data_IF_898693233128
#
_entry.id   IF_898693233128
#
_cell.length_a   1.000
_cell.length_b   1.000
_cell.length_c   1.000
_cell.angle_alpha   90.00
_cell.angle_beta   90.00
_cell.angle_gamma   90.00
#
_symmetry.space_group_name_H-M   'P 1'
#
loop_
_entity.id
_entity.type
_entity.pdbx_description
1 polymer ?
#
# COMPACT_ATOMS: atom_id res chain seq x y z
N UNK A 1 23.59 -77.91 -24.98
CA UNK A 1 22.37 -77.29 -23.74
C UNK A 1 23.05 -75.76 -23.53
N UNK A 2 22.77 -74.70 -24.06
CA UNK A 2 23.12 -73.39 -24.50
C UNK A 2 22.64 -72.58 -22.92
N UNK A 3 22.85 -71.99 -21.90
CA UNK A 3 22.58 -71.13 -21.18
C UNK A 3 23.03 -69.73 -21.51
N UNK A 4 21.65 -68.65 -21.89
CA UNK A 4 21.61 -67.31 -22.56
C UNK A 4 21.56 -66.56 -20.64
N UNK A 5 22.69 -66.02 -20.40
CA UNK A 5 22.33 -65.14 -19.10
C UNK A 5 22.03 -64.08 -19.86
N UNK A 6 20.61 -63.38 -19.23
CA UNK A 6 20.40 -62.45 -19.75
C UNK A 6 21.30 -60.99 -18.74
N UNK A 7 21.66 -60.34 -18.83
CA UNK A 7 22.01 -58.42 -18.14
C UNK A 7 21.22 -57.94 -18.21
N UNK A 8 20.60 -57.70 -17.05
CA UNK A 8 19.19 -56.48 -16.72
C UNK A 8 20.44 -55.12 -16.50
N UNK A 9 20.77 -53.92 -17.17
CA UNK A 9 21.13 -52.88 -17.25
C UNK A 9 19.61 -52.09 -16.17
N UNK A 10 19.97 -51.35 -15.51
CA UNK A 10 19.57 -50.75 -14.40
C UNK A 10 19.74 -49.06 -14.24
N UNK A 11 19.40 -48.72 -15.05
CA UNK A 11 19.15 -47.28 -15.95
C UNK A 11 19.00 -46.61 -14.14
N UNK A 12 19.94 -46.16 -13.23
CA UNK A 12 18.97 -45.08 -12.43
C UNK A 12 19.09 -43.86 -12.66
N UNK A 13 17.74 -43.44 -13.42
CA UNK A 13 18.24 -41.93 -13.96
C UNK A 13 17.61 -40.75 -12.13
N UNK A 14 19.17 -40.02 -12.27
CA UNK A 14 18.86 -39.23 -11.26
C UNK A 14 17.76 -38.12 -11.16
N UNK A 15 16.45 -37.90 -11.07
CA UNK A 15 15.89 -36.56 -11.00
C UNK A 15 16.70 -35.27 -10.45
N UNK A 16 17.20 -34.62 -10.87
CA UNK A 16 18.03 -33.63 -10.13
C UNK A 16 16.81 -32.49 -10.28
N UNK A 17 16.29 -32.89 -8.08
CA UNK A 17 15.23 -31.59 -8.23
C UNK A 17 16.16 -29.94 -8.03
N UNK A 18 14.82 -29.10 -9.45
CA UNK A 18 15.41 -27.91 -9.57
C UNK A 18 14.83 -27.18 -7.72
N UNK A 19 15.25 -27.53 -6.94
CA UNK A 19 14.91 -26.43 -6.03
C UNK A 19 15.04 -24.93 -6.11
N UNK A 20 13.84 -24.13 -6.57
CA UNK A 20 13.46 -23.04 -6.86
C UNK A 20 14.10 -22.20 -5.64
N UNK A 21 14.94 -22.05 -5.63
CA UNK A 21 15.14 -20.75 -4.76
C UNK A 21 14.26 -19.44 -4.47
N UNK A 22 13.52 -19.82 -3.46
CA UNK A 22 12.17 -18.97 -2.82
C UNK A 22 13.33 -17.27 -2.66
N UNK A 23 12.86 -16.56 -3.86
CA UNK A 23 13.65 -15.35 -3.72
C UNK A 23 13.08 -14.85 -2.04
N UNK A 24 14.41 -14.28 -1.37
CA UNK A 24 13.61 -13.63 0.16
C UNK A 24 13.38 -12.39 -0.14
N UNK A 25 11.97 -12.53 0.89
CA UNK A 25 10.98 -11.16 0.92
C UNK A 25 11.89 -10.48 1.43
N UNK A 26 11.76 -8.75 1.31
CA UNK A 26 12.87 -7.95 2.19
C UNK A 26 11.30 -7.13 2.55
N UNK A 27 11.06 -7.69 3.97
CA UNK A 27 10.02 -7.09 4.36
C UNK A 27 9.98 -5.84 5.42
N UNK A 28 11.36 -4.93 5.36
CA UNK A 28 12.05 -4.14 6.04
C UNK A 28 11.39 -2.85 6.31
N UNK A 29 10.96 -2.32 6.77
CA UNK A 29 10.39 -1.38 7.23
C UNK A 29 11.01 -0.05 8.44
N UNK A 30 11.48 -0.19 9.71
CA UNK A 30 11.53 0.11 10.85
C UNK A 30 12.95 0.74 11.11
N UNK A 31 13.23 1.55 9.98
CA UNK A 31 14.38 2.23 10.06
C UNK A 31 14.50 3.96 10.75
N UNK A 32 15.36 4.69 10.89
CA UNK A 32 15.31 5.23 11.70
C UNK A 32 13.89 6.49 11.86
N UNK A 33 13.80 6.87 10.22
CA UNK A 33 12.83 7.27 10.46
C UNK A 33 11.40 6.69 10.58
N UNK A 34 11.07 5.74 10.47
CA UNK A 34 10.07 5.26 10.78
C UNK A 34 9.59 5.27 12.36
N UNK A 35 10.92 4.84 13.08
CA UNK A 35 11.11 4.66 14.74
C UNK A 35 10.87 6.13 15.34
N UNK A 36 11.34 7.10 14.63
CA UNK A 36 10.95 8.64 15.35
C UNK A 36 9.66 8.99 14.98
N UNK A 37 8.86 8.64 13.49
CA UNK A 37 7.60 8.95 13.37
C UNK A 37 6.44 8.35 14.07
N UNK A 38 6.83 6.80 15.21
CA UNK A 38 6.27 5.97 16.02
C UNK A 38 6.49 6.56 17.13
N UNK A 39 7.62 7.30 17.40
CA UNK A 39 7.60 7.41 19.00
C UNK A 39 6.97 8.40 19.07
N UNK A 40 6.54 9.24 18.03
CA UNK A 40 6.02 10.23 18.31
C UNK A 40 4.85 10.29 18.11
N UNK A 41 4.17 9.51 17.50
CA UNK A 41 2.72 8.78 17.18
C UNK A 41 2.20 8.68 18.62
N UNK A 42 2.90 7.77 19.30
CA UNK A 42 2.82 7.01 20.94
C UNK A 42 2.48 8.05 21.81
N UNK A 43 3.25 9.18 21.68
CA UNK A 43 3.27 10.44 22.51
C UNK A 43 1.88 11.59 22.42
N UNK A 44 1.36 11.21 21.41
CA UNK A 44 0.53 12.60 20.95
C UNK A 44 -1.08 11.74 21.51
N UNK A 45 -2.10 12.55 21.94
CA UNK A 45 -3.20 12.14 22.70
C UNK A 45 -4.27 11.38 21.69
N UNK A 46 -4.87 10.53 22.09
CA UNK A 46 -5.94 9.65 21.73
C UNK A 46 -6.68 10.56 21.12
N UNK A 47 -7.15 11.27 20.37
CA UNK A 47 -8.52 11.69 19.69
C UNK A 47 -9.56 10.52 19.03
N UNK A 48 -10.62 10.22 20.19
CA UNK A 48 -11.80 9.21 19.87
C UNK A 48 -11.86 9.69 18.13
N UNK A 49 -12.97 9.19 17.09
CA UNK A 49 -13.55 9.33 16.35
C UNK A 49 -13.33 10.15 15.22
N UNK A 50 -11.87 10.33 15.38
CA UNK A 50 -10.96 10.97 14.00
C UNK A 50 -10.98 10.21 13.08
N UNK A 51 -11.15 10.90 11.72
CA UNK A 51 -11.21 10.43 10.05
C UNK A 51 -9.43 10.49 9.96
N UNK A 52 -8.73 9.38 9.86
CA UNK A 52 -7.78 8.56 9.68
C UNK A 52 -6.87 8.74 8.66
N UNK A 53 -5.86 9.33 7.54
CA UNK A 53 -5.72 9.16 6.71
C UNK A 53 -4.00 8.40 7.16
N UNK A 54 -4.02 6.95 6.37
CA UNK A 54 -2.88 6.43 6.80
C UNK A 54 -2.39 5.49 5.27
N UNK A 55 -1.07 5.40 5.43
CA UNK A 55 -0.45 5.29 4.38
C UNK A 55 1.11 5.88 4.53
N UNK A 56 1.83 5.80 3.31
CA UNK A 56 3.21 6.32 3.18
C UNK A 56 3.62 8.01 3.20
N UNK A 57 4.59 8.28 2.20
CA UNK A 57 5.04 9.93 1.95
C UNK A 57 3.97 10.29 1.09
N UNK A 58 3.53 9.78 0.22
CA UNK A 58 2.11 10.47 -0.27
C UNK A 58 1.11 10.89 1.01
N UNK A 59 0.68 10.21 1.63
CA UNK A 59 -0.10 10.66 3.17
C UNK A 59 0.19 11.24 3.47
N UNK A 60 1.72 11.28 4.03
CA UNK A 60 2.45 12.36 4.83
C UNK A 60 2.35 13.45 4.47
N UNK A 61 2.62 13.84 3.08
CA UNK A 61 3.14 15.05 2.81
C UNK A 61 1.75 16.34 2.60
N UNK A 62 0.51 15.79 2.96
CA UNK A 62 -0.64 16.57 3.04
C UNK A 62 -1.19 17.06 4.53
N UNK A 63 -1.41 18.51 4.21
CA UNK A 63 -2.07 18.98 5.41
C UNK A 63 -3.11 18.89 5.88
N UNK A 64 -3.99 17.27 5.69
CA UNK A 64 -5.11 17.32 5.76
C UNK A 64 -5.81 17.71 7.07
N UNK A 65 -5.00 18.13 7.99
CA UNK A 65 -6.31 18.84 8.70
C UNK A 65 -6.78 20.62 8.51
N UNK A 66 -5.79 21.04 7.76
CA UNK A 66 -5.87 22.43 7.10
C UNK A 66 -6.77 21.80 5.68
N UNK A 67 -6.46 20.82 4.63
CA UNK A 67 -7.50 20.83 3.95
C UNK A 67 -8.82 20.86 4.07
N UNK A 68 -9.35 19.99 5.55
CA UNK A 68 -10.58 19.81 5.94
C UNK A 68 -10.31 20.49 7.17
N UNK A 69 -10.47 21.77 7.01
CA UNK A 69 -10.29 22.57 8.28
C UNK A 69 -11.94 22.70 8.64
N UNK A 70 -12.67 22.79 7.78
CA UNK A 70 -14.35 22.83 7.49
C UNK A 70 -14.80 21.89 8.18
N UNK A 71 -14.91 20.64 8.06
CA UNK A 71 -15.28 19.35 8.63
C UNK A 71 -15.09 19.16 9.90
N UNK A 72 -16.17 18.45 10.49
CA UNK A 72 -16.69 18.17 11.55
C UNK A 72 -16.04 17.43 12.41
N UNK A 73 -15.66 16.32 11.93
CA UNK A 73 -14.79 15.50 12.93
C UNK A 73 -12.76 15.96 12.79
N UNK A 74 -12.61 15.54 13.75
CA UNK A 74 -10.91 15.61 13.96
C UNK A 74 -9.91 14.88 12.73
N UNK A 75 -8.95 15.57 12.03
CA UNK A 75 -8.43 14.59 10.88
C UNK A 75 -7.16 14.26 11.51
N UNK A 76 -6.41 13.35 11.73
CA UNK A 76 -5.39 12.76 11.38
C UNK A 76 -4.73 11.97 10.43
N UNK A 77 -3.36 13.03 10.23
CA UNK A 77 -2.06 12.55 9.29
C UNK A 77 -1.56 11.15 9.86
N UNK A 78 -1.57 9.93 9.15
CA UNK A 78 -0.65 9.25 9.96
C UNK A 78 -0.14 8.43 8.71
N UNK A 79 0.80 9.11 7.50
CA UNK A 79 1.36 8.67 7.27
C UNK A 79 2.88 8.68 7.56
N UNK A 80 3.74 7.71 6.76
CA UNK A 80 5.23 7.73 7.21
C UNK A 80 5.89 7.39 5.91
N UNK A 81 6.53 8.70 5.28
CA UNK A 81 7.66 8.17 4.42
C UNK A 81 8.46 7.21 4.35
N UNK A 82 8.39 6.14 2.98
CA UNK A 82 8.82 4.91 2.54
C UNK A 82 8.62 3.90 3.50
N UNK A 83 7.27 4.11 3.93
CA UNK A 83 6.87 3.29 5.17
C UNK A 83 5.78 1.96 3.73
N UNK A 84 5.70 1.11 4.22
CA UNK A 84 5.22 0.14 3.74
C UNK A 84 4.33 -0.98 3.91
N UNK A 85 3.48 -1.85 3.34
CA UNK A 85 2.59 -2.43 3.94
C UNK A 85 2.76 -3.28 5.21
N UNK A 86 4.17 -3.98 5.48
CA UNK A 86 4.22 -4.38 6.78
C UNK A 86 4.26 -3.08 7.92
N UNK A 87 5.18 -1.97 7.21
CA UNK A 87 5.23 -1.04 8.65
C UNK A 87 3.84 -0.72 8.98
N UNK A 88 3.11 -0.24 7.98
CA UNK A 88 1.87 -0.21 8.41
C UNK A 88 0.87 -0.90 8.88
N UNK A 89 1.06 -2.86 8.95
CA UNK A 89 0.15 -3.74 9.39
C UNK A 89 0.97 -3.81 11.02
N UNK A 90 2.39 -3.43 11.12
CA UNK A 90 3.18 -3.13 12.76
C UNK A 90 2.65 -2.38 13.21
N UNK A 91 1.86 -0.88 12.79
CA UNK A 91 1.48 0.04 13.57
C UNK A 91 -0.09 0.57 13.63
N UNK A 92 -1.04 -0.46 13.64
CA UNK A 92 -2.35 -0.28 13.37
C UNK A 92 -3.15 -0.57 14.56
N UNK A 93 -2.17 -0.53 15.89
CA UNK A 93 -2.19 -0.57 16.85
C UNK A 93 -2.76 1.23 17.52
N UNK A 94 -2.01 1.93 16.86
CA UNK A 94 -1.72 3.34 16.99
C UNK A 94 -3.01 3.38 16.14
N UNK A 95 -3.64 3.42 14.72
CA UNK A 95 -4.61 3.63 14.28
C UNK A 95 -5.85 3.37 15.07
N UNK A 96 -6.08 1.94 15.44
CA UNK A 96 -7.74 1.63 15.97
C UNK A 96 -7.67 2.04 17.87
N UNK A 97 -6.23 2.20 18.54
CA UNK A 97 -6.78 2.93 19.94
C UNK A 97 -7.46 4.36 19.82
N UNK A 98 -7.59 5.69 18.44
CA UNK A 98 -8.37 6.45 18.45
C UNK A 98 -9.91 5.83 18.21
N UNK A 99 -10.44 4.79 18.14
CA UNK A 99 -12.05 4.27 17.68
C UNK A 99 -11.89 4.86 16.68
N UNK A 100 -11.71 5.06 15.39
CA UNK A 100 -11.58 6.33 13.91
C UNK A 100 -13.40 6.17 13.85
N UNK A 101 -13.41 7.28 13.06
CA UNK A 101 -14.86 7.26 12.28
C UNK A 101 -14.98 6.40 10.85
N UNK A 102 -13.50 6.78 10.71
CA UNK A 102 -13.19 6.21 9.45
C UNK A 102 -11.57 6.09 8.80
N UNK A 103 -11.04 5.19 8.52
CA UNK A 103 -10.00 5.25 7.91
C UNK A 103 -9.52 5.21 6.30
N UNK A 104 -8.86 5.97 5.65
CA UNK A 104 -8.35 5.83 4.34
C UNK A 104 -6.95 5.38 4.06
N UNK A 105 -7.26 4.22 3.75
CA UNK A 105 -5.63 3.57 3.76
C UNK A 105 -4.96 3.53 1.92
N UNK A 106 -4.13 3.90 1.84
CA UNK A 106 -3.65 4.36 0.73
C UNK A 106 -1.97 3.60 0.80
N UNK A 107 -1.42 2.43 0.05
CA UNK A 107 -0.20 2.35 0.33
C UNK A 107 0.24 1.63 -1.30
N UNK A 108 1.36 0.64 -1.06
CA UNK A 108 1.62 -0.24 -2.41
C UNK A 108 2.42 0.17 -3.07
N UNK A 109 3.06 1.42 -3.61
CA UNK A 109 4.03 1.56 -4.36
C UNK A 109 5.91 1.26 -4.16
N UNK A 110 5.56 1.62 -2.53
CA UNK A 110 6.97 1.10 -2.10
C UNK A 110 7.24 -0.26 -1.71
N UNK A 111 6.17 -1.19 -1.48
CA UNK A 111 6.22 -2.32 -1.58
C UNK A 111 6.35 -3.16 -3.44
N UNK A 112 5.74 -2.27 -4.12
CA UNK A 112 6.76 -2.46 -5.67
C UNK A 112 8.19 -2.13 -5.98
N UNK A 113 8.39 -0.66 -5.31
CA UNK A 113 10.03 -0.42 -5.23
C UNK A 113 10.79 -1.71 -4.86
N UNK A 114 10.25 -2.14 -3.58
CA UNK A 114 11.18 -3.33 -2.95
C UNK A 114 11.10 -5.20 -3.55
N UNK A 115 10.38 -4.66 -4.70
CA UNK A 115 9.86 -6.15 -5.61
C UNK A 115 8.99 -6.76 -4.81
N UNK A 116 8.36 -6.98 -4.32
CA UNK A 116 7.36 -7.51 -3.20
C UNK A 116 6.35 -7.91 -4.15
N UNK A 117 6.20 -9.40 -3.94
CA UNK A 117 4.66 -9.98 -4.89
C UNK A 117 3.64 -9.31 -4.58
N UNK A 118 2.64 -8.78 -5.53
CA UNK A 118 1.57 -8.39 -5.06
C UNK A 118 1.04 -9.22 -3.91
N UNK A 119 1.02 -10.46 -4.10
CA UNK A 119 -0.23 -11.69 -3.30
C UNK A 119 0.59 -11.07 -1.31
N UNK A 120 1.67 -10.88 -1.13
CA UNK A 120 2.42 -10.40 0.06
C UNK A 120 1.61 -9.06 0.38
N UNK A 121 1.47 -8.10 -0.48
CA UNK A 121 1.06 -6.29 -0.34
C UNK A 121 -0.56 -6.96 0.11
N UNK A 122 -0.86 -7.74 -0.65
CA UNK A 122 -2.39 -8.15 -0.67
C UNK A 122 -2.96 -8.46 0.96
N UNK A 123 -1.89 -9.75 0.97
CA UNK A 123 -2.16 -10.62 2.40
C UNK A 123 -2.10 -9.44 3.24
N UNK A 124 -0.99 -8.60 3.54
CA UNK A 124 -0.73 -7.31 4.07
C UNK A 124 -2.70 -6.90 4.45
N UNK A 125 -2.46 -6.05 3.64
CA UNK A 125 -3.79 -5.61 3.53
C UNK A 125 -5.19 -6.04 4.21
N UNK A 126 -5.43 -7.39 3.94
CA UNK A 126 -6.25 -8.45 4.06
C UNK A 126 -5.89 -8.07 6.11
N UNK A 127 -4.93 -8.33 6.41
CA UNK A 127 -4.53 -8.30 7.78
C UNK A 127 -4.75 -7.24 8.36
N UNK A 128 -4.79 -6.02 8.12
CA UNK A 128 -4.68 -4.61 7.83
C UNK A 128 -6.12 -4.17 8.21
N UNK A 129 -7.21 -4.56 7.27
CA UNK A 129 -8.74 -4.28 7.16
C UNK A 129 -9.09 -5.40 8.41
N UNK A 130 -8.64 -6.70 8.77
CA UNK A 130 -9.37 -7.30 9.78
C UNK A 130 -8.97 -7.09 10.98
N UNK A 131 -7.65 -6.43 11.27
CA UNK A 131 -7.13 -5.87 12.43
C UNK A 131 -8.03 -4.69 13.15
N UNK A 132 -8.62 -4.01 11.86
CA UNK A 132 -9.24 -2.92 11.90
C UNK A 132 -10.43 -3.06 12.41
N UNK A 133 -10.93 -4.08 11.68
CA UNK A 133 -13.01 -4.58 11.82
C UNK A 133 -13.04 -5.32 13.12
N UNK A 134 -12.02 -6.02 13.56
CA UNK A 134 -11.75 -6.55 14.93
C UNK A 134 -11.56 -5.64 16.17
N UNK A 135 -10.97 -4.91 16.41
CA UNK A 135 -10.32 -3.69 17.08
C UNK A 135 -11.65 -2.28 17.12
N UNK A 136 -11.99 -1.88 15.99
CA UNK A 136 -13.07 -1.08 16.19
C UNK A 136 -13.92 -1.25 15.04
N UNK A 137 -15.35 -2.15 15.40
CA UNK A 137 -16.05 -3.01 14.28
C UNK A 137 -17.08 -1.46 14.02
N UNK A 138 -16.65 -0.07 14.40
CA UNK A 138 -17.98 0.15 14.14
C UNK A 138 -17.06 1.61 12.98
N UNK A 139 -15.57 1.30 12.45
CA UNK A 139 -14.56 2.21 11.70
C UNK A 139 -14.92 2.10 10.11
N UNK A 140 -15.45 2.89 9.34
CA UNK A 140 -15.45 2.61 8.03
C UNK A 140 -13.92 2.79 7.38
N UNK A 141 -13.97 1.74 6.30
CA UNK A 141 -12.62 1.18 5.71
C UNK A 141 -12.94 1.85 4.54
N UNK A 142 -11.63 2.57 4.09
CA UNK A 142 -11.77 3.05 2.64
C UNK A 142 -10.32 2.72 1.76
N UNK A 143 -10.16 1.61 1.12
CA UNK A 143 -8.38 1.18 0.67
C UNK A 143 -8.72 2.20 -0.88
N UNK A 144 -7.55 2.73 -0.51
CA UNK A 144 -7.42 3.48 -1.90
C UNK A 144 -6.49 3.57 -2.91
N UNK A 145 -6.55 3.47 -3.93
CA UNK A 145 -5.67 3.07 -5.08
C UNK A 145 -4.39 3.15 -4.75
N UNK A 146 -2.95 2.85 -5.09
CA UNK A 146 -1.71 3.26 -5.34
C UNK A 146 -1.70 4.02 -6.30
N UNK A 147 -0.94 4.84 -6.57
CA UNK A 147 -0.53 6.13 -7.51
C UNK A 147 0.00 5.56 -8.45
N UNK A 148 -0.26 5.94 -9.82
CA UNK A 148 0.82 5.87 -11.21
C UNK A 148 1.80 6.90 -10.63
N UNK A 149 3.38 6.54 -11.03
CA UNK A 149 4.36 7.39 -10.95
C UNK A 149 4.59 7.94 -12.58
N UNK A 150 5.40 8.77 -12.62
CA UNK A 150 6.17 9.04 -13.91
C UNK A 150 7.61 8.89 -14.12
N UNK A 151 7.94 7.60 -14.41
CA UNK A 151 9.10 7.18 -14.60
C UNK A 151 9.97 7.70 -15.22
N UNK A 152 9.54 9.15 -16.36
CA UNK A 152 10.39 9.91 -17.45
C UNK A 152 10.92 10.74 -16.42
N UNK A 153 10.05 10.87 -15.06
CA UNK A 153 10.71 12.02 -14.18
C UNK A 153 11.69 11.60 -13.40
N UNK A 154 11.60 10.93 -12.51
CA UNK A 154 12.07 10.29 -11.46
C UNK A 154 13.43 9.88 -11.94
N UNK A 155 14.30 10.53 -11.11
CA UNK A 155 15.94 10.20 -10.90
C UNK A 155 16.38 8.97 -10.45
N UNK A 156 15.28 8.30 -10.34
CA UNK A 156 15.57 6.83 -8.80
C UNK A 156 15.73 5.68 -9.62
N UNK A 157 16.75 4.78 -10.18
CA UNK A 157 16.92 3.99 -11.00
C UNK A 157 15.63 2.72 -9.86
N UNK A 158 15.01 2.54 -8.92
CA UNK A 158 14.42 1.40 -8.32
C UNK A 158 12.74 1.77 -8.82
N UNK A 159 12.19 2.98 -9.29
CA UNK A 159 10.92 3.34 -9.94
C UNK A 159 11.01 2.83 -11.18
N UNK A 160 12.16 2.38 -11.80
CA UNK A 160 12.09 1.57 -13.40
C UNK A 160 11.28 0.00 -13.30
N UNK A 161 10.16 0.11 -14.69
CA UNK A 161 9.58 -0.46 -14.46
C UNK A 161 8.37 -0.73 -13.51
N UNK A 162 7.98 -0.13 -12.65
CA UNK A 162 7.07 -0.04 -11.38
C UNK A 162 5.63 0.44 -12.06
N UNK A 163 5.66 1.46 -12.83
CA UNK A 163 4.39 1.91 -13.34
C UNK A 163 3.62 0.84 -13.44
N UNK A 164 4.10 0.16 -14.94
CA UNK A 164 3.20 -0.91 -15.38
C UNK A 164 2.54 -2.13 -14.71
N UNK A 165 2.93 -1.96 -13.26
CA UNK A 165 2.92 -3.03 -11.73
C UNK A 165 1.68 -2.70 -11.15
N UNK A 166 1.03 -0.75 -11.31
CA UNK A 166 0.36 -0.10 -10.37
C UNK A 166 -1.00 -0.81 -10.73
N UNK A 167 -1.35 -1.34 -12.03
CA UNK A 167 -3.07 -1.34 -12.71
C UNK A 167 -3.44 -2.79 -12.36
N UNK A 168 -1.57 -3.74 -11.73
CA UNK A 168 -2.89 -4.62 -11.71
C UNK A 168 -2.61 -4.85 -9.91
N UNK A 169 -1.80 -4.43 -9.54
CA UNK A 169 -1.86 -4.01 -7.94
C UNK A 169 -3.23 -3.20 -7.69
N UNK A 170 -3.97 -2.52 -8.15
CA UNK A 170 -4.95 -1.99 -7.94
C UNK A 170 -6.35 -2.90 -8.45
N UNK A 171 -6.03 -3.61 -9.53
CA UNK A 171 -7.36 -4.45 -9.39
C UNK A 171 -7.42 -5.64 -8.35
N UNK A 172 -6.06 -6.09 -8.15
CA UNK A 172 -6.42 -7.06 -6.52
C UNK A 172 -6.59 -6.72 -5.36
N UNK A 173 -6.39 -4.56 -5.14
CA UNK A 173 -6.86 -4.18 -4.07
C UNK A 173 -8.25 -4.02 -4.19
N UNK A 174 -8.87 -3.61 -5.33
CA UNK A 174 -10.41 -3.59 -5.39
C UNK A 174 -10.91 -4.90 -5.08
N UNK A 175 -10.47 -5.63 -5.65
CA UNK A 175 -11.05 -6.87 -5.48
C UNK A 175 -10.92 -7.48 -3.78
N UNK A 176 -9.97 -7.30 -3.41
CA UNK A 176 -9.77 -7.72 -1.95
C UNK A 176 -10.82 -6.73 -1.03
N UNK A 177 -11.22 -4.99 -1.47
CA UNK A 177 -12.04 -4.26 -0.73
C UNK A 177 -13.09 -4.94 -1.08
N UNK A 178 -14.06 -5.73 -2.50
CA UNK A 178 -15.22 -6.10 -2.64
C UNK A 178 -15.19 -7.87 -1.45
N UNK A 179 -13.99 -8.33 -1.17
CA UNK A 179 -13.95 -9.51 -0.25
C UNK A 179 -14.17 -9.62 1.12
N UNK A 180 -13.58 -8.55 1.38
CA UNK A 180 -13.40 -7.54 3.16
C UNK A 180 -14.74 -6.65 3.14
N UNK A 181 -15.48 -6.86 2.36
CA UNK A 181 -16.62 -5.97 2.45
C UNK A 181 -15.99 -4.67 3.29
N UNK A 182 -15.71 -3.58 2.10
CA UNK A 182 -15.05 -2.45 2.43
C UNK A 182 -14.87 -1.95 0.82
N UNK A 183 -14.88 -0.36 1.49
CA UNK A 183 -14.75 0.84 -0.19
C UNK A 183 -13.38 0.86 -0.51
N UNK A 184 -13.13 0.55 -2.32
CA UNK A 184 -12.41 1.01 -3.23
C UNK A 184 -12.36 2.05 -3.19
N UNK A 185 -11.53 2.72 -3.52
CA UNK A 185 -11.48 4.10 -4.39
C UNK A 185 -10.40 4.28 -5.10
N UNK A 186 -10.63 4.23 -5.94
CA UNK A 186 -9.72 4.83 -7.44
C UNK A 186 -9.24 6.05 -7.30
N UNK A 187 -8.53 6.57 -7.62
CA UNK A 187 -7.73 7.73 -7.39
C UNK A 187 -6.61 7.91 -8.78
N UNK A 188 -6.64 6.79 -9.14
CA UNK A 188 -5.67 6.92 -10.60
C UNK A 188 -6.28 7.76 -11.88
N UNK A 189 -7.17 7.50 -12.01
CA UNK A 189 -7.72 8.74 -12.83
C UNK A 189 -8.12 10.45 -12.73
N UNK A 190 -7.70 10.26 -11.29
CA UNK A 190 -7.54 12.00 -11.22
C UNK A 190 -5.97 12.47 -11.12
N UNK A 191 -5.10 11.76 -11.41
CA UNK A 191 -3.96 12.07 -11.48
C UNK A 191 -2.75 11.68 -12.82
N UNK A 192 -3.92 10.60 -13.32
CA UNK A 192 -3.26 10.11 -14.96
C UNK A 192 -2.71 11.40 -15.70
N UNK A 193 -1.83 10.65 -16.85
CA UNK A 193 -2.09 11.23 -18.17
C UNK A 193 -2.62 9.84 -18.79
N UNK A 194 -2.65 10.71 -20.27
CA UNK A 194 -3.16 9.99 -21.06
C UNK A 194 -2.11 7.98 -21.45
N UNK A 195 -1.21 8.15 -20.98
CA UNK A 195 -0.64 7.24 -21.12
C UNK A 195 0.16 5.52 -19.66
N UNK A 196 -1.21 6.71 -18.76
CA UNK A 196 -1.34 6.13 -17.13
C UNK A 196 -0.43 6.19 -16.24
N UNK A 197 0.59 7.18 -16.75
CA UNK A 197 1.81 7.71 -15.28
C UNK A 197 1.02 8.96 -14.76
N UNK A 198 1.49 9.07 -13.82
CA UNK A 198 1.49 10.17 -13.01
C UNK A 198 1.77 11.79 -13.96
N UNK A 199 0.64 12.21 -13.88
CA UNK A 199 0.67 13.68 -14.90
C UNK A 199 1.45 14.88 -14.55
N UNK A 200 2.62 15.25 -15.67
CA UNK A 200 3.71 16.17 -14.66
C UNK A 200 2.50 17.06 -13.70
N UNK A 201 1.43 17.86 -14.33
CA UNK A 201 0.71 18.51 -13.29
C UNK A 201 0.62 18.25 -12.09
N UNK A 202 0.75 17.48 -11.56
CA UNK A 202 0.28 16.65 -10.79
C UNK A 202 1.94 16.02 -9.58
N UNK A 203 3.01 16.60 -10.23
CA UNK A 203 4.92 15.99 -9.64
C UNK A 203 5.66 16.77 -10.02
N UNK A 204 6.65 16.77 -9.13
CA UNK A 204 8.11 17.14 -9.75
C UNK A 204 8.73 16.42 -9.94
N UNK A 205 8.39 15.44 -8.95
CA UNK A 205 10.02 14.05 -9.07
C UNK A 205 9.32 12.49 -9.22
N UNK A 206 8.18 12.58 -9.77
CA UNK A 206 7.30 11.88 -10.66
C UNK A 206 6.63 10.40 -9.86
N UNK A 207 6.67 10.65 -8.32
CA UNK A 207 6.11 10.19 -7.58
C UNK A 207 5.57 10.76 -6.37
N UNK A 208 5.76 11.90 -5.72
CA UNK A 208 5.32 13.07 -4.63
C UNK A 208 4.22 13.76 -5.68
N UNK A 209 2.89 13.82 -4.81
CA UNK A 209 1.87 14.88 -5.07
C UNK A 209 2.55 16.52 -4.82
N UNK A 210 2.68 17.73 -5.47
CA UNK A 210 1.97 18.69 -5.26
C UNK A 210 0.76 19.46 -4.56
N UNK A 211 0.70 19.71 -4.17
CA UNK A 211 -0.38 20.81 -3.13
C UNK A 211 -1.95 20.94 -4.11
N UNK A 212 -1.66 20.81 -4.95
CA UNK A 212 -2.77 21.23 -6.38
C UNK A 212 -3.88 20.32 -5.90
N UNK A 213 -2.74 19.07 -6.02
CA UNK A 213 -3.34 17.54 -6.53
C UNK A 213 -4.12 17.04 -5.19
N UNK A 214 -3.43 17.32 -3.49
CA UNK A 214 -4.28 16.86 -2.45
C UNK A 214 -5.76 17.66 -2.95
N UNK A 215 -5.86 19.18 -2.95
CA UNK A 215 -6.79 19.93 -2.94
C UNK A 215 -7.89 19.38 -3.98
N UNK A 216 -7.36 18.23 -5.29
CA UNK A 216 -8.32 17.94 -5.92
C UNK A 216 -8.61 16.61 -5.49
N UNK A 217 -7.85 15.80 -4.30
CA UNK A 217 -8.31 14.46 -4.18
C UNK A 217 -9.21 14.63 -3.06
N UNK A 218 -9.39 15.44 -1.99
CA UNK A 218 -10.14 15.93 -0.83
C UNK A 218 -11.59 16.18 -1.78
N UNK A 219 -11.53 17.00 -2.92
CA UNK A 219 -12.47 17.41 -3.75
C UNK A 219 -13.52 16.31 -3.82
N UNK A 220 -12.38 15.32 -4.33
CA UNK A 220 -12.96 14.05 -4.75
C UNK A 220 -13.68 13.74 -3.82
N UNK A 221 -12.99 12.94 -2.69
CA UNK A 221 -13.48 12.60 -1.14
C UNK A 221 -15.22 13.16 -0.62
N UNK A 222 -14.79 14.42 -0.85
CA UNK A 222 -15.92 15.44 -0.58
C UNK A 222 -17.31 15.65 -1.44
N UNK A 223 -17.01 14.85 -2.87
CA UNK A 223 -18.33 15.22 -4.00
C UNK A 223 -19.00 13.60 -3.95
N UNK A 224 -18.10 12.68 -3.75
CA UNK A 224 -18.48 11.17 -3.44
C UNK A 224 -19.15 10.77 -2.16
N UNK A 225 -19.24 12.05 -1.08
CA UNK A 225 -19.83 11.58 0.14
C UNK A 225 -18.98 10.58 1.11
N UNK A 226 -17.41 10.42 0.63
CA UNK A 226 -16.89 9.20 1.21
C UNK A 226 -16.63 10.22 3.02
N UNK A 227 -16.52 11.24 2.94
CA UNK A 227 -16.35 12.32 4.15
C UNK A 227 -17.64 13.26 4.74
#
# INVERSE_FOLDING_TARGET
>A
MNRYILFFIFLTGSVGGITAQQAKIDSSYANWYYQQRMAYFEKLPTIQRAVIFLGNSITERAEWQELLADYRYPVLNRGIGGDNSFGILARIDDVVRNKPRAVFLMDGINDQFRKLPHEVSIQNYRRIVRKIKMKSPRTKIYIQSALPINEMITTEDYTRGRNELVPELNKKLSQLAKEEDVVFIDLCPLFQDDEGRLSKEYTVDGVHLIPTAYIKWVKLLKDKKYL
#
